data_IF_671389262046
#
_entry.id   IF_671389262046
#
_cell.length_a   1.000
_cell.length_b   1.000
_cell.length_c   1.000
_cell.angle_alpha   90.00
_cell.angle_beta   90.00
_cell.angle_gamma   90.00
#
_symmetry.space_group_name_H-M   'P 1'
#
loop_
_entity.id
_entity.type
_entity.pdbx_description
1 polymer ?
#
# COMPACT_ATOMS: atom_id res chain seq x y z
N UNK A 1 11.94 -26.92 19.12
CA UNK A 1 10.35 -26.94 19.72
C UNK A 1 10.69 -25.51 19.78
N UNK A 2 11.11 -24.87 20.11
CA UNK A 2 10.67 -23.22 19.80
C UNK A 2 10.88 -22.42 18.78
N UNK A 3 11.75 -23.00 18.20
CA UNK A 3 12.07 -21.91 16.78
C UNK A 3 11.09 -21.71 15.61
N UNK A 4 10.25 -22.71 15.64
CA UNK A 4 9.48 -22.63 14.46
C UNK A 4 7.99 -21.21 15.15
N UNK A 5 7.66 -21.37 16.54
CA UNK A 5 6.17 -20.36 17.13
C UNK A 5 7.31 -19.10 16.89
N UNK A 6 8.66 -18.88 17.38
CA UNK A 6 8.93 -17.83 17.04
C UNK A 6 9.42 -16.87 15.67
N UNK A 7 9.63 -17.87 15.00
CA UNK A 7 9.41 -17.21 13.55
C UNK A 7 8.58 -17.41 13.04
N UNK A 8 7.41 -17.88 13.25
CA UNK A 8 5.97 -17.45 12.61
C UNK A 8 5.44 -15.94 13.37
N UNK A 9 5.86 -16.03 15.01
CA UNK A 9 5.06 -14.48 15.47
C UNK A 9 6.70 -13.40 15.12
N UNK A 10 7.81 -13.39 14.32
CA UNK A 10 8.40 -12.70 13.70
C UNK A 10 8.15 -12.33 12.09
N UNK A 11 7.58 -13.24 11.59
CA UNK A 11 6.94 -12.90 9.78
C UNK A 11 5.47 -12.33 10.58
N UNK A 12 4.82 -12.87 11.28
CA UNK A 12 3.25 -11.85 11.22
C UNK A 12 3.58 -10.54 12.14
N UNK A 13 4.47 -10.13 12.86
CA UNK A 13 5.34 -8.78 13.19
C UNK A 13 5.10 -8.20 12.01
N UNK A 14 6.16 -8.60 11.53
CA UNK A 14 7.07 -8.33 9.94
C UNK A 14 5.57 -7.82 9.36
N UNK A 15 4.54 -8.62 9.36
CA UNK A 15 3.79 -8.42 8.02
C UNK A 15 2.58 -7.51 8.37
N UNK A 16 2.36 -7.49 10.03
CA UNK A 16 1.94 -6.51 10.51
C UNK A 16 1.95 -4.51 10.38
N UNK A 17 3.37 -4.88 10.93
CA UNK A 17 4.06 -3.45 10.74
C UNK A 17 3.99 -2.78 9.34
N UNK A 18 4.59 -4.15 8.46
CA UNK A 18 4.42 -3.25 6.82
C UNK A 18 3.21 -3.23 5.98
N UNK A 19 2.41 -3.55 6.68
CA UNK A 19 0.69 -3.56 6.41
C UNK A 19 0.19 -2.51 6.78
N UNK A 20 0.89 -2.36 8.08
CA UNK A 20 0.09 -0.59 8.78
C UNK A 20 0.77 -0.16 8.14
N UNK A 21 2.32 0.16 7.45
CA UNK A 21 3.04 1.82 7.33
C UNK A 21 2.57 1.99 6.20
N UNK A 22 2.12 1.00 5.04
CA UNK A 22 1.55 1.05 3.66
C UNK A 22 0.19 1.73 4.10
N UNK A 23 -0.50 1.40 4.75
CA UNK A 23 -1.74 1.54 4.85
C UNK A 23 -1.94 2.83 5.20
N UNK A 24 -1.02 3.04 6.46
CA UNK A 24 -1.05 5.20 6.70
C UNK A 24 -0.70 5.86 6.02
N UNK A 25 0.64 5.23 5.20
CA UNK A 25 1.10 5.89 4.21
C UNK A 25 0.02 6.64 3.02
N UNK A 26 -1.07 5.05 2.69
CA UNK A 26 -2.01 5.38 1.52
C UNK A 26 -3.17 6.72 2.17
N UNK A 27 -3.71 6.01 3.36
CA UNK A 27 -4.68 7.55 3.71
C UNK A 27 -3.97 8.70 3.89
N UNK A 28 -2.82 8.97 4.40
CA UNK A 28 -2.23 10.31 4.50
C UNK A 28 -2.17 11.05 3.43
N UNK A 29 -1.99 10.09 2.31
CA UNK A 29 -2.13 10.98 1.12
C UNK A 29 -3.82 11.27 0.53
N UNK A 30 -4.50 10.18 0.86
CA UNK A 30 -6.04 10.86 0.25
C UNK A 30 -6.55 11.84 1.43
N UNK A 31 -6.24 11.98 2.70
CA UNK A 31 -6.70 12.56 3.47
C UNK A 31 -6.13 14.03 4.06
N UNK A 32 -4.56 14.17 3.33
CA UNK A 32 -3.99 14.80 3.47
C UNK A 32 -3.53 16.10 2.02
N UNK A 33 -2.66 15.08 1.81
CA UNK A 33 -1.27 15.59 0.41
C UNK A 33 -2.40 15.72 -0.99
N UNK A 34 -3.14 14.66 -1.25
CA UNK A 34 -4.18 14.60 -2.60
C UNK A 34 -5.01 16.22 -2.60
N UNK A 35 -5.52 16.39 -1.34
CA UNK A 35 -6.56 17.84 -0.63
C UNK A 35 -5.47 18.80 -0.98
N UNK A 36 -4.22 19.27 -0.22
CA UNK A 36 -2.72 19.98 -0.04
C UNK A 36 -2.83 20.49 -1.50
N UNK A 37 -2.44 19.10 -2.31
CA UNK A 37 -2.09 19.63 -3.92
C UNK A 37 -3.20 20.01 -5.32
N UNK A 38 -4.51 19.70 -4.62
CA UNK A 38 -5.85 20.12 -5.72
C UNK A 38 -6.08 21.48 -5.24
N UNK A 39 -5.76 22.12 -3.80
CA UNK A 39 -5.99 23.38 -3.96
C UNK A 39 -4.55 24.41 -4.32
N UNK A 40 -3.55 24.10 -4.95
CA UNK A 40 -2.49 24.39 -5.20
C UNK A 40 -2.67 25.12 -7.18
N UNK A 41 -2.03 25.93 -7.38
CA UNK A 41 -2.12 26.23 -8.84
C UNK A 41 -1.46 24.87 -9.33
N UNK A 42 -2.54 24.64 -10.54
CA UNK A 42 -2.08 23.38 -11.31
C UNK A 42 -1.18 22.70 -11.50
N UNK A 43 0.04 24.11 -12.27
CA UNK A 43 1.43 23.74 -12.49
C UNK A 43 2.48 23.25 -11.36
N UNK A 44 2.04 23.85 -10.44
CA UNK A 44 2.76 23.83 -8.91
C UNK A 44 2.13 22.51 -8.65
N UNK A 45 1.54 21.75 -8.19
CA UNK A 45 0.78 20.67 -7.75
C UNK A 45 0.99 19.51 -8.48
N UNK A 46 1.03 19.43 -10.18
CA UNK A 46 1.97 18.64 -11.41
C UNK A 46 3.74 18.12 -10.90
N UNK A 47 4.00 19.58 -10.29
CA UNK A 47 5.27 19.67 -10.35
C UNK A 47 5.97 18.91 -9.13
N UNK A 48 4.78 19.04 -7.83
CA UNK A 48 4.99 18.76 -6.69
C UNK A 48 5.12 16.65 -6.85
N UNK A 49 3.76 16.52 -7.36
CA UNK A 49 3.84 15.29 -7.43
C UNK A 49 4.61 14.39 -8.03
N UNK A 50 4.48 15.04 -9.28
CA UNK A 50 5.71 13.87 -9.91
C UNK A 50 7.22 13.95 -8.94
N UNK A 51 7.47 15.17 -8.32
CA UNK A 51 8.92 14.77 -7.08
C UNK A 51 8.40 13.60 -6.38
N UNK A 52 6.92 13.76 -5.70
CA UNK A 52 6.94 13.00 -4.99
C UNK A 52 7.30 11.54 -5.71
N UNK A 53 6.60 10.98 -6.47
CA UNK A 53 6.17 10.02 -7.40
C UNK A 53 7.80 9.49 -7.15
N UNK A 54 8.83 10.49 -7.45
CA UNK A 54 10.36 9.89 -7.89
C UNK A 54 10.80 9.43 -6.13
N UNK A 55 10.66 10.80 -5.83
CA UNK A 55 11.37 10.67 -4.02
C UNK A 55 10.43 9.41 -3.27
N UNK A 56 9.26 8.56 -3.58
CA UNK A 56 9.17 7.84 -3.08
C UNK A 56 9.61 6.36 -3.27
N UNK A 57 10.32 6.15 -4.20
CA UNK A 57 10.79 5.18 -5.04
C UNK A 57 12.17 4.80 -4.46
N UNK A 58 11.81 4.59 -2.82
CA UNK A 58 13.39 4.26 -1.90
C UNK A 58 13.10 2.58 -1.43
N UNK A 59 14.17 1.95 -1.15
CA UNK A 59 14.27 0.82 -0.65
C UNK A 59 13.18 0.70 0.69
N UNK A 60 13.12 1.22 1.41
CA UNK A 60 12.06 1.32 2.52
C UNK A 60 10.68 1.56 1.92
N UNK A 61 10.48 2.17 1.38
CA UNK A 61 9.14 1.84 0.51
C UNK A 61 8.85 0.63 0.01
N UNK A 62 9.98 0.14 -0.75
CA UNK A 62 9.72 -1.17 -1.07
C UNK A 62 10.09 -2.34 -0.07
N UNK A 63 10.44 -1.87 0.71
CA UNK A 63 10.40 -3.28 1.88
C UNK A 63 8.91 -2.97 2.42
N UNK A 64 8.50 -2.41 3.14
CA UNK A 64 7.36 -1.98 3.42
C UNK A 64 6.16 -2.29 2.65
N UNK A 65 6.31 -2.07 1.20
CA UNK A 65 5.04 -2.31 0.44
C UNK A 65 4.86 -3.96 -0.05
N UNK A 66 5.91 -4.40 -0.49
CA UNK A 66 6.26 -5.58 -0.51
C UNK A 66 6.16 -7.05 0.63
N UNK A 67 6.57 -6.00 1.33
CA UNK A 67 6.96 -7.14 3.01
C UNK A 67 5.59 -7.21 3.05
N UNK A 68 4.86 -6.31 3.31
CA UNK A 68 3.52 -6.82 3.77
C UNK A 68 2.95 -8.33 3.39
N UNK A 69 2.17 -8.52 1.88
CA UNK A 69 1.80 -9.77 1.12
C UNK A 69 2.89 -10.83 1.51
N UNK A 70 4.22 -10.74 1.70
CA UNK A 70 5.30 -11.58 1.83
C UNK A 70 5.49 -12.07 2.78
N UNK A 71 5.34 -11.43 3.90
CA UNK A 71 5.76 -11.89 5.40
C UNK A 71 3.96 -12.58 6.06
N UNK A 72 3.17 -11.80 5.43
CA UNK A 72 1.85 -12.84 5.53
C UNK A 72 2.19 -14.48 4.97
N UNK A 73 2.06 -14.30 4.16
CA UNK A 73 2.05 -15.18 3.33
C UNK A 73 3.41 -16.54 3.89
N UNK A 74 4.45 -16.18 4.97
CA UNK A 74 5.11 -17.17 5.51
C UNK A 74 4.59 -17.34 6.85
N UNK A 75 4.24 -16.52 7.76
CA UNK A 75 3.30 -16.44 8.48
C UNK A 75 2.59 -17.82 8.21
N UNK A 76 1.59 -17.45 7.12
CA UNK A 76 0.51 -18.75 6.80
C UNK A 76 1.12 -19.95 6.60
N UNK A 77 2.29 -19.92 6.12
CA UNK A 77 3.00 -21.29 5.70
C UNK A 77 3.76 -21.78 7.20
N UNK A 78 4.03 -21.50 8.03
CA UNK A 78 4.62 -21.44 8.78
C UNK A 78 4.08 -21.89 10.49
N UNK A 79 2.35 -21.09 10.36
CA UNK A 79 1.25 -21.49 10.89
C UNK A 79 0.31 -22.93 10.70
N UNK A 80 -0.10 -23.70 11.84
CA UNK A 80 -1.31 -24.53 11.49
C UNK A 80 -2.02 -23.63 10.76
N UNK A 81 -3.02 -25.03 9.99
CA UNK A 81 -4.23 -24.89 9.45
C UNK A 81 -5.06 -23.82 9.25
N UNK A 82 -5.84 -24.10 10.80
CA UNK A 82 -6.48 -23.27 11.25
C UNK A 82 -5.93 -21.77 11.77
N UNK A 83 -4.69 -21.38 11.74
CA UNK A 83 -4.31 -19.94 12.22
C UNK A 83 -3.68 -19.42 10.83
N UNK A 84 -3.85 -19.83 10.13
CA UNK A 84 -2.97 -19.58 8.79
C UNK A 84 -4.12 -19.23 7.53
N UNK A 85 -5.20 -19.52 8.30
CA UNK A 85 -6.27 -19.05 6.97
C UNK A 85 -6.26 -17.04 7.23
N UNK A 86 -6.41 -16.73 8.05
CA UNK A 86 -6.31 -15.45 8.19
C UNK A 86 -5.28 -14.59 7.35
N UNK A 87 -3.70 -14.99 7.75
CA UNK A 87 -2.72 -14.92 6.73
C UNK A 87 -2.75 -14.64 5.87
N UNK A 88 -3.23 -15.78 5.10
CA UNK A 88 -3.53 -16.01 3.55
C UNK A 88 -4.88 -14.96 3.23
N UNK A 89 -5.69 -14.57 3.74
CA UNK A 89 -6.70 -13.67 3.36
C UNK A 89 -5.82 -12.35 3.55
N UNK A 90 -4.84 -11.90 4.52
CA UNK A 90 -4.08 -10.42 4.69
C UNK A 90 -3.21 -10.57 3.34
N UNK A 91 -2.36 -11.40 2.92
CA UNK A 91 -1.32 -11.46 1.99
C UNK A 91 -2.51 -11.48 0.24
N UNK A 92 -3.32 -11.97 0.62
CA UNK A 92 -4.28 -12.18 -0.78
C UNK A 92 -4.65 -10.59 -0.94
N UNK A 93 -5.32 -9.79 0.08
CA UNK A 93 -6.06 -8.91 0.33
C UNK A 93 -4.93 -8.06 -0.17
N UNK A 94 -3.58 -7.30 -0.21
CA UNK A 94 -2.64 -7.19 0.05
C UNK A 94 -2.12 -7.00 -1.90
N UNK A 95 -1.95 -8.23 -1.74
CA UNK A 95 -1.59 -8.23 -3.26
C UNK A 95 -2.85 -8.02 -4.18
N UNK A 96 -3.93 -8.07 -4.40
CA UNK A 96 -5.21 -8.31 -5.19
C UNK A 96 -5.72 -6.66 -4.71
N UNK A 97 -5.72 -6.00 -3.28
CA UNK A 97 -6.00 -4.38 -3.51
C UNK A 97 -5.36 -4.17 -3.48
N UNK A 98 -3.54 -3.80 -2.97
CA UNK A 98 -2.66 -3.21 -2.71
C UNK A 98 -1.76 -3.04 -4.13
N UNK A 99 -1.17 -4.15 -4.03
CA UNK A 99 -0.03 -4.05 -5.08
C UNK A 99 -0.70 -4.31 -6.50
N UNK A 100 -1.43 -5.24 -7.29
CA UNK A 100 -2.08 -5.00 -8.20
C UNK A 100 -2.86 -3.80 -8.76
N UNK A 101 -3.27 -3.41 -7.80
CA UNK A 101 -4.28 -1.46 -7.92
C UNK A 101 -2.81 -0.58 -8.22
N UNK A 102 -1.88 -1.07 -7.47
CA UNK A 102 -0.39 0.06 -7.77
C UNK A 102 -0.22 -0.16 -8.93
N UNK A 103 0.22 -1.30 -9.71
CA UNK A 103 0.81 -1.63 -10.85
C UNK A 103 -0.21 -1.17 -12.35
N UNK A 104 -1.41 -1.32 -12.04
CA UNK A 104 -2.66 -1.38 -12.94
C UNK A 104 -3.13 -0.27 -13.27
N UNK A 105 -2.80 0.76 -12.19
CA UNK A 105 -3.62 1.72 -12.11
C UNK A 105 -2.85 3.12 -11.75
N UNK A 106 -2.37 3.15 -10.38
CA UNK A 106 -1.64 4.57 -9.79
C UNK A 106 -0.29 4.69 -10.74
N UNK A 107 0.50 3.27 -10.92
CA UNK A 107 1.97 4.00 -11.39
C UNK A 107 1.61 4.16 -13.41
N UNK A 108 0.64 3.96 -13.88
CA UNK A 108 -0.03 4.38 -15.18
C UNK A 108 -0.36 5.87 -15.26
N UNK A 109 -1.04 5.94 -14.23
CA UNK A 109 -1.54 7.39 -13.98
C UNK A 109 -0.09 8.40 -13.89
N UNK A 110 0.37 7.63 -12.77
CA UNK A 110 1.79 8.68 -12.38
C UNK A 110 2.62 8.54 -13.66
N UNK A 111 2.50 7.88 -14.41
CA UNK A 111 3.86 8.33 -15.53
C UNK A 111 2.58 9.30 -17.22
N UNK A 112 1.31 9.05 -16.65
CA UNK A 112 0.45 9.93 -17.32
C UNK A 112 1.27 11.41 -17.45
N UNK A 113 1.22 11.57 -16.08
CA UNK A 113 1.36 12.90 -15.18
C UNK A 113 2.82 12.96 -15.65
N UNK A 114 3.78 12.37 -15.62
CA UNK A 114 5.09 12.68 -15.84
C UNK A 114 5.51 12.76 -17.49
N UNK A 115 4.43 12.69 -18.51
CA UNK A 115 4.79 13.07 -19.91
C UNK A 115 4.11 14.02 -20.24
N UNK A 116 2.94 15.14 -19.39
CA UNK A 116 2.47 16.22 -19.43
C UNK A 116 3.74 17.19 -19.17
N UNK A 117 4.07 18.37 -20.38
CA UNK A 117 4.75 19.48 -19.79
C UNK A 117 4.41 20.52 -18.62
N UNK A 118 5.18 21.23 -18.44
CA UNK A 118 4.78 22.36 -17.58
C UNK A 118 3.56 22.84 -18.06
N UNK A 119 2.48 22.83 -19.10
CA UNK A 119 1.34 23.44 -19.31
C UNK A 119 0.22 22.32 -18.98
N UNK A 120 0.88 21.16 -17.87
CA UNK A 120 -0.87 20.32 -17.72
C UNK A 120 -0.95 18.88 -18.75
N UNK A 121 0.06 18.79 -19.69
CA UNK A 121 0.21 17.63 -20.32
C UNK A 121 -1.61 16.75 -21.00
N UNK A 122 -1.54 15.82 -21.25
CA UNK A 122 -3.02 15.22 -21.56
C UNK A 122 -3.70 14.80 -20.88
N UNK A 123 -3.48 14.68 -19.43
CA UNK A 123 -4.73 15.05 -18.44
C UNK A 123 -4.67 15.69 -17.71
N UNK A 124 -5.36 16.70 -17.15
CA UNK A 124 -5.95 17.74 -16.58
C UNK A 124 -5.46 17.69 -14.95
N UNK A 125 -4.57 17.81 -13.56
CA UNK A 125 -4.31 17.87 -12.53
C UNK A 125 -5.34 17.43 -11.62
N UNK A 126 -6.90 17.90 -12.18
CA UNK A 126 -7.88 17.24 -11.34
C UNK A 126 -8.35 16.09 -11.77
N UNK A 127 -8.86 15.65 -12.92
CA UNK A 127 -9.15 14.38 -13.50
C UNK A 127 -7.64 13.49 -13.22
N UNK A 128 -6.51 13.72 -12.65
CA UNK A 128 -5.53 12.93 -12.08
C UNK A 128 -5.53 12.62 -10.87
N UNK A 129 -6.08 13.66 -9.84
CA UNK A 129 -6.01 13.45 -8.17
C UNK A 129 -7.68 12.62 -7.94
N UNK A 130 -8.70 12.85 -8.97
CA UNK A 130 -9.94 12.00 -8.80
C UNK A 130 -9.45 10.66 -8.95
N UNK A 131 -8.90 10.05 -9.96
CA UNK A 131 -8.79 8.92 -10.49
C UNK A 131 -7.57 8.25 -9.77
N UNK A 132 -6.53 8.67 -9.10
CA UNK A 132 -5.57 8.19 -8.62
C UNK A 132 -5.94 8.32 -6.92
N UNK A 133 -6.84 9.29 -6.22
CA UNK A 133 -7.11 9.10 -4.98
C UNK A 133 -7.83 7.61 -4.68
N UNK A 134 -9.24 7.52 -5.80
CA UNK A 134 -9.66 6.21 -5.90
C UNK A 134 -9.06 5.41 -5.90
N UNK A 135 -8.33 4.99 -6.38
CA UNK A 135 -7.61 3.66 -6.48
C UNK A 135 -6.28 3.73 -5.36
N UNK A 136 -6.27 4.86 -4.42
CA UNK A 136 -5.11 5.18 -3.46
C UNK A 136 -5.87 4.55 -2.48
N UNK A 137 -7.36 4.78 -2.57
CA UNK A 137 -8.61 4.59 -1.41
C UNK A 137 -8.98 3.08 -1.24
N UNK A 138 -8.78 2.57 -2.13
CA UNK A 138 -8.81 1.08 -2.19
C UNK A 138 -7.72 0.33 -2.00
N UNK A 139 -6.76 1.18 -1.88
CA UNK A 139 -5.05 0.26 -1.22
C UNK A 139 -4.99 0.33 0.20
N UNK A 140 -5.51 1.94 0.64
CA UNK A 140 -5.67 2.38 1.95
C UNK A 140 -6.32 1.07 2.53
N UNK A 141 -7.68 1.11 2.32
CA UNK A 141 -8.75 0.08 2.84
C UNK A 141 -8.19 -1.62 2.46
N UNK A 142 -7.96 -1.66 1.55
CA UNK A 142 -7.14 -3.02 1.46
C UNK A 142 -6.24 -3.19 2.23
N UNK A 143 -5.33 -2.07 2.93
CA UNK A 143 -4.28 -2.18 4.04
C UNK A 143 -4.72 -2.75 5.14
N UNK A 144 -5.66 -1.94 5.71
CA UNK A 144 -6.38 -1.71 7.08
C UNK A 144 -7.43 -3.03 7.16
N UNK A 145 -8.00 -3.93 6.07
CA UNK A 145 -8.41 -4.75 5.96
C UNK A 145 -7.21 -6.34 6.18
N UNK A 146 -5.99 -6.08 5.73
CA UNK A 146 -5.04 -6.85 6.16
C UNK A 146 -4.51 -6.70 7.61
N UNK A 147 -4.23 -5.67 7.80
CA UNK A 147 -4.43 -4.98 9.46
C UNK A 147 -5.15 -6.26 10.46
N UNK A 148 -6.18 -5.88 10.54
CA UNK A 148 -7.49 -6.41 10.84
C UNK A 148 -7.68 -7.99 10.64
N UNK A 149 -6.79 -8.75 9.73
CA UNK A 149 -6.51 -9.83 9.41
C UNK A 149 -5.88 -10.46 10.00
N UNK A 150 -4.92 -9.97 9.76
CA UNK A 150 -3.47 -10.36 10.43
C UNK A 150 -3.78 -10.39 12.30
N UNK A 151 -4.33 -9.37 12.85
CA UNK A 151 -4.76 -9.09 14.21
C UNK A 151 -5.38 -10.45 14.35
N UNK A 152 -6.45 -11.00 13.75
CA UNK A 152 -7.18 -12.10 14.31
C UNK A 152 -6.43 -13.37 14.32
N UNK A 153 -5.28 -13.03 13.22
CA UNK A 153 -4.41 -14.91 13.04
C UNK A 153 -3.75 -14.76 14.40
N UNK A 154 -3.23 -13.30 14.92
CA UNK A 154 -2.37 -13.50 16.43
C UNK A 154 -3.53 -13.92 17.16
N UNK A 155 -4.73 -13.28 17.42
CA UNK A 155 -5.55 -13.89 18.43
C UNK A 155 -5.58 -15.75 18.76
N UNK A 156 -5.47 -16.02 17.50
CA UNK A 156 -5.86 -17.80 17.31
C UNK A 156 -4.99 -18.49 17.63
N UNK A 157 -3.67 -18.22 17.64
CA UNK A 157 -2.26 -18.68 17.21
C UNK A 157 -1.84 -18.74 18.57
N UNK A 158 -2.32 -17.77 19.77
CA UNK A 158 -1.76 -17.93 21.15
C UNK A 158 -2.53 -19.24 21.64
#
# INVERSE_FOLDING_TARGET
>A
VALLPLLTALAAVAALLSAALTAGLFAAFSIAVMPALNAEPPAVATATMRRINKVILRPTFFVAFFGGPMFAAVAALLSPRAAAVPFWVAASVLLLGSVLPTMARNVPLNRALDRGGADGGPMPFGDYVRAWTFWNDLRALAGLAAVAAIAVALTRGG
#
